data_IF_314895231531
#
_entry.id   IF_314895231531
#
_cell.length_a   1.000
_cell.length_b   1.000
_cell.length_c   1.000
_cell.angle_alpha   90.00
_cell.angle_beta   90.00
_cell.angle_gamma   90.00
#
_symmetry.space_group_name_H-M   'P 1'
#
loop_
_entity.id
_entity.type
_entity.pdbx_description
1 polymer ?
#
# COMPACT_ATOMS: atom_id res chain seq x y z
N UNK A 1 -4.13 -11.35 -31.14
CA UNK A 1 -4.72 -12.38 -29.77
C UNK A 1 -5.45 -11.30 -29.57
N UNK A 2 -6.66 -11.51 -29.13
CA UNK A 2 -7.50 -10.95 -28.31
C UNK A 2 -7.83 -11.73 -27.52
N UNK A 3 -7.64 -10.91 -26.92
CA UNK A 3 -8.67 -11.95 -24.91
C UNK A 3 -10.06 -11.20 -24.81
N UNK A 4 -11.22 -12.40 -24.30
CA UNK A 4 -12.80 -11.52 -24.19
C UNK A 4 -12.58 -10.45 -22.90
N UNK A 5 -11.99 -10.93 -21.84
CA UNK A 5 -11.42 -9.65 -20.73
C UNK A 5 -10.25 -9.89 -20.53
N UNK A 6 -9.89 -8.53 -19.80
CA UNK A 6 -8.50 -8.28 -18.86
C UNK A 6 -9.04 -8.61 -17.52
N UNK A 7 -8.22 -9.53 -16.57
CA UNK A 7 -8.72 -9.82 -14.96
C UNK A 7 -7.21 -8.79 -14.65
N UNK A 8 -7.31 -8.47 -13.37
CA UNK A 8 -6.12 -7.98 -12.59
C UNK A 8 -5.49 -8.88 -11.90
N UNK A 9 -4.90 -9.34 -11.35
CA UNK A 9 -3.37 -10.15 -11.43
C UNK A 9 -3.77 -10.14 -9.66
N UNK A 10 -4.68 -9.35 -9.07
CA UNK A 10 -4.80 -9.81 -7.89
C UNK A 10 -5.94 -10.86 -7.50
N UNK A 11 -7.08 -11.12 -8.42
CA UNK A 11 -7.70 -12.07 -8.81
C UNK A 11 -6.77 -13.78 -8.98
N UNK A 12 -5.71 -13.57 -9.78
CA UNK A 12 -5.32 -15.11 -10.68
C UNK A 12 -5.13 -15.94 -9.75
N UNK A 13 -4.55 -15.75 -8.08
CA UNK A 13 -4.43 -17.00 -7.53
C UNK A 13 -5.99 -17.48 -6.98
N UNK A 14 -7.12 -17.01 -7.01
CA UNK A 14 -8.80 -17.29 -6.40
C UNK A 14 -9.39 -17.61 -7.89
N UNK A 15 -9.12 -17.23 -9.14
CA UNK A 15 -9.68 -17.57 -10.46
C UNK A 15 -9.80 -19.49 -10.90
N UNK A 16 -10.17 -20.08 -10.87
CA UNK A 16 -10.26 -21.16 -11.30
C UNK A 16 -9.39 -21.15 -12.56
N UNK A 17 -8.53 -22.55 -13.07
CA UNK A 17 -7.61 -22.42 -14.17
C UNK A 17 -8.80 -22.56 -15.35
N UNK A 18 -9.40 -23.05 -15.03
CA UNK A 18 -10.64 -23.33 -16.62
C UNK A 18 -11.64 -21.80 -17.13
N UNK A 19 -11.52 -20.82 -16.19
CA UNK A 19 -11.65 -19.50 -16.13
C UNK A 19 -10.99 -18.45 -16.47
N UNK A 20 -9.71 -19.08 -16.99
CA UNK A 20 -9.18 -18.16 -17.44
C UNK A 20 -8.12 -18.24 -18.91
N UNK A 21 -8.50 -19.04 -19.50
CA UNK A 21 -8.66 -19.25 -20.72
C UNK A 21 -8.68 -18.41 -21.97
N UNK A 22 -9.56 -17.64 -22.24
CA UNK A 22 -10.45 -16.70 -22.63
C UNK A 22 -9.75 -14.98 -22.22
N UNK A 23 -9.08 -15.21 -21.14
CA UNK A 23 -8.46 -14.47 -20.20
C UNK A 23 -7.12 -13.53 -20.44
N UNK A 24 -7.17 -12.61 -19.98
CA UNK A 24 -6.04 -11.61 -20.00
C UNK A 24 -5.84 -11.48 -18.43
N UNK A 25 -4.24 -11.20 -17.81
CA UNK A 25 -4.03 -11.19 -16.83
C UNK A 25 -3.11 -10.14 -16.83
N UNK A 26 -3.83 -8.77 -16.67
CA UNK A 26 -3.16 -7.30 -16.05
C UNK A 26 -2.86 -6.95 -14.80
N UNK A 27 -1.94 -5.90 -15.29
CA UNK A 27 -1.68 -5.63 -13.72
C UNK A 27 -1.64 -3.73 -13.63
N UNK A 28 -3.15 -3.31 -14.60
CA UNK A 28 -3.06 -1.64 -14.00
C UNK A 28 -3.81 -1.79 -12.65
N UNK A 29 -3.36 -2.30 -11.73
CA UNK A 29 -3.46 -2.22 -10.24
C UNK A 29 -2.41 -1.31 -9.28
N UNK A 30 -2.71 -1.05 -7.89
CA UNK A 30 -1.51 -0.60 -7.49
C UNK A 30 -0.13 -1.40 -7.57
N UNK A 31 1.16 -1.24 -7.74
CA UNK A 31 2.62 -1.95 -7.79
C UNK A 31 2.85 -2.92 -6.17
N UNK A 32 2.28 -2.52 -5.29
CA UNK A 32 2.75 -3.01 -4.07
C UNK A 32 1.76 -4.55 -4.40
N UNK A 33 0.54 -4.66 -4.93
CA UNK A 33 -0.57 -5.87 -5.00
C UNK A 33 0.25 -6.63 -6.23
N UNK A 34 2.18 -6.42 -6.81
CA UNK A 34 2.02 -7.29 -7.65
C UNK A 34 3.54 -7.00 -7.92
N UNK A 35 4.69 -6.48 -6.59
CA UNK A 35 5.61 -6.24 -6.18
C UNK A 35 6.40 -8.00 -6.00
N UNK A 36 5.33 -8.88 -5.66
CA UNK A 36 5.49 -9.86 -5.34
C UNK A 36 5.79 -11.13 -6.38
N UNK A 37 5.82 -10.60 -7.74
CA UNK A 37 6.21 -11.29 -8.69
C UNK A 37 7.76 -10.96 -9.18
N UNK A 38 7.81 -9.78 -8.82
CA UNK A 38 9.52 -9.20 -9.19
C UNK A 38 10.26 -10.06 -7.84
N UNK A 39 9.93 -10.36 -6.87
CA UNK A 39 10.50 -10.89 -5.73
C UNK A 39 10.74 -12.31 -6.05
N UNK A 40 9.88 -13.11 -6.60
CA UNK A 40 9.42 -14.59 -6.67
C UNK A 40 8.96 -15.26 -7.73
N UNK A 41 9.28 -14.53 -8.72
CA UNK A 41 8.98 -14.98 -10.11
C UNK A 41 8.35 -16.27 -10.57
N UNK A 42 9.39 -17.16 -10.17
CA UNK A 42 8.94 -18.54 -10.80
C UNK A 42 7.71 -19.22 -9.60
N UNK A 43 7.28 -18.28 -8.54
CA UNK A 43 6.37 -19.05 -8.37
C UNK A 43 4.71 -18.60 -8.08
N UNK A 44 4.75 -17.63 -9.41
CA UNK A 44 3.41 -17.32 -10.31
C UNK A 44 2.97 -17.70 -11.23
N UNK A 45 4.04 -18.26 -12.04
CA UNK A 45 4.26 -19.45 -13.15
C UNK A 45 2.78 -20.04 -13.43
N UNK A 46 2.53 -21.10 -12.20
CA UNK A 46 1.60 -22.00 -12.22
C UNK A 46 -0.19 -21.05 -12.46
N UNK A 47 0.15 -20.05 -11.90
CA UNK A 47 -1.35 -19.61 -11.58
C UNK A 47 -1.37 -18.14 -13.22
N UNK A 48 -0.39 -18.14 -14.00
CA UNK A 48 -0.36 -16.84 -14.50
C UNK A 48 -0.41 -17.86 -16.00
N UNK A 49 -0.08 -19.56 -15.98
CA UNK A 49 0.28 -20.27 -17.44
C UNK A 49 -0.97 -20.14 -17.86
N UNK A 50 -2.41 -20.25 -17.20
CA UNK A 50 -3.69 -20.41 -17.77
C UNK A 50 -4.40 -19.34 -18.24
N UNK A 51 -4.10 -18.50 -18.37
CA UNK A 51 -4.48 -17.17 -18.85
C UNK A 51 -4.29 -17.33 -20.31
N UNK A 52 -4.85 -16.60 -21.30
CA UNK A 52 -4.66 -16.25 -22.86
C UNK A 52 -3.10 -15.49 -23.21
N UNK A 53 -3.06 -14.63 -22.53
CA UNK A 53 -1.65 -14.15 -22.32
C UNK A 53 -1.45 -13.15 -20.87
N UNK A 54 -0.39 -12.85 -20.66
CA UNK A 54 -0.22 -11.84 -19.65
C UNK A 54 0.78 -10.85 -19.59
N UNK A 55 0.03 -9.36 -19.42
CA UNK A 55 0.80 -8.29 -19.77
C UNK A 55 2.16 -7.85 -18.77
N UNK A 56 2.70 -7.27 -19.11
CA UNK A 56 4.07 -7.29 -18.11
C UNK A 56 4.20 -6.69 -17.36
N UNK A 57 4.44 -6.72 -16.17
CA UNK A 57 3.96 -5.63 -14.31
C UNK A 57 4.41 -4.38 -14.95
N UNK A 58 3.56 -3.59 -14.70
CA UNK A 58 3.85 -1.56 -14.94
C UNK A 58 3.80 -1.21 -13.61
N UNK A 59 5.50 -1.17 -13.20
CA UNK A 59 5.89 -0.54 -12.17
C UNK A 59 5.89 0.98 -12.57
N UNK A 60 5.10 1.85 -11.52
CA UNK A 60 4.68 3.26 -11.50
C UNK A 60 5.67 3.93 -11.84
N UNK A 61 5.88 4.94 -12.94
CA UNK A 61 6.70 6.03 -13.47
C UNK A 61 6.33 7.13 -12.87
N UNK A 62 6.92 7.79 -11.82
CA UNK A 62 6.10 9.45 -11.36
C UNK A 62 6.95 10.30 -11.53
N UNK A 63 6.48 11.60 -12.17
CA UNK A 63 7.37 12.79 -12.77
C UNK A 63 7.91 13.08 -11.97
N UNK A 64 8.08 12.77 -10.57
CA UNK A 64 9.35 13.43 -9.60
C UNK A 64 10.25 12.57 -9.68
N UNK A 65 9.98 11.02 -9.97
CA UNK A 65 11.15 10.14 -9.52
C UNK A 65 12.26 10.31 -10.87
N UNK A 66 13.44 10.34 -9.96
CA UNK A 66 14.86 9.96 -11.18
C UNK A 66 14.42 9.29 -11.96
N UNK A 67 15.37 9.47 -13.30
CA UNK A 67 15.45 8.87 -14.36
C UNK A 67 16.32 7.49 -14.38
N UNK A 68 16.81 7.39 -13.24
CA UNK A 68 17.85 6.00 -12.84
C UNK A 68 16.56 5.17 -12.29
N UNK A 69 15.63 5.82 -11.55
CA UNK A 69 14.74 4.69 -10.89
C UNK A 69 13.60 4.54 -11.20
N UNK A 70 13.20 5.57 -12.81
CA UNK A 70 12.52 4.77 -13.55
C UNK A 70 12.86 4.20 -14.47
N UNK A 71 14.34 4.27 -14.86
CA UNK A 71 14.92 2.94 -15.73
C UNK A 71 14.53 1.92 -15.07
N UNK A 72 15.20 1.92 -13.70
CA UNK A 72 15.05 0.52 -13.13
C UNK A 72 13.58 0.33 -12.89
N UNK A 73 12.83 0.23 -12.61
CA UNK A 73 11.32 -0.13 -12.96
C UNK A 73 10.81 -0.53 -14.23
N UNK A 74 11.08 0.25 -15.57
CA UNK A 74 11.35 -0.52 -16.66
C UNK A 74 11.83 -1.77 -16.97
N UNK A 75 13.44 -1.73 -16.22
CA UNK A 75 14.21 -2.93 -16.58
C UNK A 75 13.16 -4.08 -15.55
N UNK A 76 12.60 -3.67 -14.38
CA UNK A 76 11.99 -4.87 -14.24
C UNK A 76 10.99 -5.72 -14.55
N UNK A 77 10.03 -4.52 -14.98
CA UNK A 77 8.85 -4.97 -15.68
C UNK A 77 9.84 -6.12 -17.13
N UNK A 78 10.18 -5.45 -17.91
CA UNK A 78 10.94 -6.28 -18.97
C UNK A 78 11.74 -7.11 -18.69
N UNK A 79 12.22 -7.84 -17.67
CA UNK A 79 12.92 -8.84 -17.50
C UNK A 79 11.96 -9.86 -16.55
N UNK A 80 10.73 -9.50 -16.30
CA UNK A 80 9.53 -10.13 -15.74
C UNK A 80 9.50 -11.11 -16.50
N UNK A 81 9.03 -10.00 -18.03
CA UNK A 81 8.07 -10.56 -18.98
C UNK A 81 9.34 -11.22 -20.03
N UNK A 82 10.46 -11.47 -19.80
CA UNK A 82 11.45 -12.27 -20.22
C UNK A 82 11.45 -13.65 -19.79
N UNK A 83 11.30 -13.36 -18.76
CA UNK A 83 11.14 -14.81 -17.65
C UNK A 83 10.49 -15.69 -17.65
N UNK A 84 8.96 -14.76 -18.01
CA UNK A 84 7.62 -15.44 -17.98
C UNK A 84 7.63 -16.65 -19.11
N UNK A 85 7.95 -15.03 -20.76
CA UNK A 85 8.08 -15.89 -21.79
C UNK A 85 8.96 -17.29 -21.96
N UNK A 86 9.78 -17.09 -21.26
CA UNK A 86 10.79 -18.22 -21.28
C UNK A 86 10.17 -19.60 -20.80
N UNK A 87 9.55 -18.94 -19.71
CA UNK A 87 8.35 -20.43 -19.07
C UNK A 87 6.94 -20.81 -19.57
N UNK A 88 6.95 -20.55 -21.14
CA UNK A 88 5.54 -20.85 -21.58
C UNK A 88 4.74 -19.94 -21.68
N UNK A 89 4.66 -18.19 -21.28
CA UNK A 89 3.23 -17.64 -21.18
C UNK A 89 3.84 -16.75 -22.14
N UNK A 90 2.31 -16.53 -23.15
CA UNK A 90 2.03 -15.57 -23.99
C UNK A 90 2.28 -14.01 -23.27
N UNK A 91 2.96 -13.55 -23.25
CA UNK A 91 3.27 -12.12 -22.69
C UNK A 91 3.21 -10.97 -23.65
N UNK A 92 2.70 -10.12 -23.43
CA UNK A 92 2.49 -8.51 -23.61
C UNK A 92 2.97 -7.71 -22.80
N UNK A 93 3.88 -6.41 -23.91
CA UNK A 93 4.29 -5.61 -23.24
C UNK A 93 3.43 -3.95 -22.84
N UNK A 94 3.49 -4.15 -21.64
CA UNK A 94 2.75 -3.07 -21.21
C UNK A 94 3.73 -1.79 -21.06
N UNK A 95 3.07 -0.58 -22.17
CA UNK A 95 3.31 0.76 -22.14
C UNK A 95 3.41 1.56 -21.24
N UNK A 96 4.67 1.97 -20.35
CA UNK A 96 4.70 3.05 -19.48
C UNK A 96 5.46 4.04 -19.68
N UNK A 97 5.38 5.65 -18.97
CA UNK A 97 6.45 6.78 -19.39
C UNK A 97 5.23 7.52 -18.08
N UNK A 98 6.68 8.92 -18.22
CA UNK A 98 6.46 10.07 -17.45
C UNK A 98 6.62 11.20 -18.17
N UNK A 99 7.86 11.55 -17.91
CA UNK A 99 8.12 13.14 -18.62
C UNK A 99 8.71 12.36 -20.07
N UNK A 100 9.02 13.39 -21.10
CA UNK A 100 9.61 13.19 -22.44
C UNK A 100 11.15 12.67 -21.85
N UNK A 101 12.24 12.79 -21.53
CA UNK A 101 13.47 12.51 -20.57
C UNK A 101 13.30 10.51 -20.40
N UNK A 102 11.91 10.56 -20.37
CA UNK A 102 11.88 8.84 -20.06
C UNK A 102 11.93 7.99 -21.44
N UNK A 103 11.50 8.67 -22.45
CA UNK A 103 11.45 8.00 -23.42
C UNK A 103 12.78 7.53 -24.11
N UNK A 104 14.16 7.89 -23.58
CA UNK A 104 15.56 7.43 -23.71
C UNK A 104 15.60 5.94 -23.31
N UNK A 105 14.78 5.34 -22.74
CA UNK A 105 14.35 4.38 -22.07
C UNK A 105 13.20 3.00 -21.84
N UNK A 106 12.07 3.98 -22.28
CA UNK A 106 10.61 3.56 -21.48
C UNK A 106 10.27 2.62 -22.86
N UNK A 107 10.46 2.69 -24.08
CA UNK A 107 9.94 1.99 -24.94
C UNK A 107 11.98 1.01 -24.72
N UNK A 108 12.64 0.58 -24.91
CA UNK A 108 13.61 -0.17 -24.94
C UNK A 108 13.16 -1.60 -25.02
N UNK A 109 13.45 -2.62 -25.98
CA UNK A 109 12.70 -4.10 -25.65
C UNK A 109 12.04 -4.21 -25.98
N UNK A 110 10.83 -3.97 -26.28
CA UNK A 110 9.45 -3.77 -27.07
C UNK A 110 10.07 -3.83 -28.69
N UNK A 111 9.40 -5.02 -29.33
CA UNK A 111 9.66 -5.09 -30.97
C UNK A 111 8.72 -4.10 -31.56
N UNK A 112 8.99 -3.77 -32.72
CA UNK A 112 8.39 -2.83 -33.33
C UNK A 112 7.09 -4.10 -33.62
N UNK A 113 5.87 -3.69 -34.51
CA UNK A 113 4.86 -4.24 -35.03
C UNK A 113 4.60 -4.79 -34.47
N UNK A 114 4.42 -5.40 -32.91
CA UNK A 114 4.04 -6.06 -32.11
C UNK A 114 2.81 -5.44 -31.13
N UNK A 115 2.16 -6.55 -30.46
CA UNK A 115 1.11 -6.11 -29.47
C UNK A 115 1.37 -5.44 -28.62
N UNK A 116 0.70 -4.69 -27.91
CA UNK A 116 1.22 -3.67 -26.76
C UNK A 116 0.29 -3.35 -26.20
N UNK A 117 0.42 -2.69 -24.81
CA UNK A 117 -0.95 -2.73 -24.00
C UNK A 117 -1.02 -1.55 -23.18
N UNK A 118 -1.73 -0.43 -22.85
CA UNK A 118 -1.39 0.68 -21.99
C UNK A 118 -2.80 0.67 -21.50
N UNK A 119 -3.00 1.76 -20.24
CA UNK A 119 -3.95 2.22 -19.66
C UNK A 119 -4.07 3.40 -19.58
N UNK A 120 -5.32 3.62 -19.37
CA UNK A 120 -6.00 5.11 -19.21
C UNK A 120 -6.83 5.45 -17.55
N UNK A 121 -6.59 4.47 -16.72
CA UNK A 121 -6.70 4.17 -15.70
C UNK A 121 -5.76 5.44 -14.72
N UNK A 122 -6.61 6.20 -14.07
CA UNK A 122 -5.54 7.44 -13.42
C UNK A 122 -5.82 8.87 -14.27
N UNK A 123 -5.58 8.77 -15.36
CA UNK A 123 -5.01 9.74 -16.60
C UNK A 123 -6.50 10.49 -16.99
N UNK A 124 -7.63 10.06 -16.83
CA UNK A 124 -8.85 10.53 -16.80
C UNK A 124 -9.13 12.28 -16.77
N UNK A 125 -9.04 11.99 -15.42
CA UNK A 125 -9.39 13.10 -14.38
C UNK A 125 -8.69 14.49 -14.24
N UNK A 126 -7.59 14.31 -15.18
CA UNK A 126 -7.13 15.77 -14.96
C UNK A 126 -6.20 16.28 -16.63
N UNK A 127 -6.35 17.30 -16.87
CA UNK A 127 -6.00 18.07 -18.23
C UNK A 127 -4.63 17.89 -18.00
N UNK A 128 -3.63 17.96 -17.58
CA UNK A 128 -2.35 17.79 -17.86
C UNK A 128 -1.55 16.35 -17.68
N UNK A 129 -2.62 15.54 -17.31
CA UNK A 129 -2.28 13.93 -17.37
C UNK A 129 -2.74 12.81 -18.07
N UNK A 130 -3.76 13.76 -19.05
CA UNK A 130 -4.20 13.33 -20.96
C UNK A 130 -3.26 13.95 -21.63
N UNK A 131 -2.27 14.88 -21.32
CA UNK A 131 -1.86 15.21 -22.31
C UNK A 131 -0.43 14.80 -22.49
N UNK A 132 0.22 14.52 -21.19
CA UNK A 132 1.15 13.55 -20.58
C UNK A 132 1.07 12.06 -21.59
N UNK A 133 -0.33 11.25 -21.76
CA UNK A 133 -0.43 10.13 -21.61
C UNK A 133 -0.56 11.03 -23.29
N UNK A 134 -1.30 11.82 -23.89
CA UNK A 134 -1.13 11.59 -25.60
C UNK A 134 0.40 11.99 -26.00
N UNK A 135 0.83 12.50 -25.62
CA UNK A 135 2.49 12.57 -26.05
C UNK A 135 3.11 11.41 -25.51
N UNK A 136 3.71 10.81 -24.62
CA UNK A 136 4.09 9.10 -24.58
C UNK A 136 2.95 8.60 -25.44
N UNK A 137 1.68 8.10 -26.12
CA UNK A 137 1.13 7.43 -26.26
C UNK A 137 1.85 7.66 -28.60
N UNK A 138 2.07 9.08 -28.21
CA UNK A 138 2.13 9.56 -29.80
C UNK A 138 3.53 8.75 -29.90
N UNK A 139 4.74 9.16 -28.88
CA UNK A 139 5.95 8.36 -29.15
C UNK A 139 5.79 7.12 -29.29
N UNK A 140 5.23 6.56 -28.84
CA UNK A 140 5.05 5.11 -28.44
C UNK A 140 4.39 4.51 -30.06
N UNK A 141 3.78 5.00 -30.50
CA UNK A 141 3.17 4.63 -31.83
C UNK A 141 4.20 5.25 -33.11
N UNK A 142 4.95 6.13 -32.89
CA UNK A 142 5.75 6.67 -34.20
C UNK A 142 7.03 5.62 -33.53
N UNK A 143 7.68 4.96 -32.69
CA UNK A 143 8.65 4.35 -32.55
C UNK A 143 8.23 2.81 -32.83
N UNK A 144 7.83 2.07 -32.19
CA UNK A 144 7.22 0.99 -31.99
C UNK A 144 6.22 0.71 -33.52
N UNK A 145 5.36 1.46 -33.98
CA UNK A 145 4.60 0.99 -34.92
C UNK A 145 3.77 -0.09 -34.79
N UNK A 146 2.86 -0.08 -33.29
CA UNK A 146 2.50 -1.54 -33.22
C UNK A 146 1.47 -2.11 -33.95
N UNK A 147 1.06 -3.16 -33.99
CA UNK A 147 -0.18 -4.08 -34.82
C UNK A 147 -1.37 -3.92 -34.12
N UNK A 148 -1.43 -3.84 -33.13
CA UNK A 148 -2.24 -4.06 -31.88
C UNK A 148 -2.42 -3.58 -30.28
N UNK A 149 -2.89 -2.41 -30.65
CA UNK A 149 -3.27 -1.81 -28.49
C UNK A 149 -4.38 -2.62 -28.13
N UNK A 150 -3.82 -2.84 -27.00
CA UNK A 150 -4.85 -3.45 -26.11
C UNK A 150 -4.85 -1.93 -24.87
N UNK A 151 -5.53 -1.81 -24.71
CA UNK A 151 -6.28 0.09 -23.84
C UNK A 151 -7.04 -0.36 -22.81
N UNK A 152 -6.59 -0.46 -21.61
CA UNK A 152 -7.47 -1.13 -20.20
C UNK A 152 -8.06 0.89 -20.02
N UNK A 153 -9.47 0.50 -19.65
CA UNK A 153 -9.71 1.84 -19.00
C UNK A 153 -11.07 2.31 -19.92
N UNK A 154 -10.80 4.19 -20.20
CA UNK A 154 -11.76 4.61 -20.53
C UNK A 154 -11.38 5.38 -22.02
N UNK A 155 -11.49 5.14 -23.19
CA UNK A 155 -10.59 5.45 -23.85
C UNK A 155 -11.35 7.41 -24.11
N UNK A 156 -10.03 8.25 -24.42
CA UNK A 156 -10.04 9.30 -24.29
C UNK A 156 -9.74 10.08 -25.52
N UNK A 157 -10.08 9.91 -26.84
CA UNK A 157 -10.58 10.19 -27.69
C UNK A 157 -8.83 10.58 -28.57
N UNK A 158 -7.97 9.66 -28.35
CA UNK A 158 -6.75 9.79 -28.78
C UNK A 158 -6.93 9.09 -29.92
N UNK A 159 -6.08 9.46 -31.35
CA UNK A 159 -6.14 9.30 -32.37
C UNK A 159 -5.04 7.85 -32.88
N UNK A 160 -5.12 6.91 -33.03
CA UNK A 160 -4.18 5.55 -33.15
C UNK A 160 -3.71 5.17 -34.61
N UNK A 161 -4.27 6.35 -35.38
CA UNK A 161 -4.40 5.81 -37.12
C UNK A 161 -4.97 4.75 -37.37
N UNK A 162 -4.24 4.04 -38.06
CA UNK A 162 -4.68 2.91 -39.27
C UNK A 162 -4.41 1.20 -37.90
N UNK A 163 -3.75 1.34 -36.72
CA UNK A 163 -3.53 0.82 -35.75
C UNK A 163 -5.03 0.12 -35.29
N UNK A 164 -4.88 -1.39 -34.94
CA UNK A 164 -6.21 -1.72 -34.44
C UNK A 164 -6.14 -1.85 -32.97
N UNK A 165 -7.29 -1.23 -32.47
CA UNK A 165 -7.64 -1.17 -30.72
C UNK A 165 -8.14 -1.78 -30.14
N UNK A 166 -8.15 -2.55 -29.05
CA UNK A 166 -8.96 -3.34 -28.45
C UNK A 166 -9.13 -2.73 -27.04
N UNK A 167 -10.79 -2.70 -26.96
CA UNK A 167 -10.51 -1.35 -25.21
C UNK A 167 -11.42 -2.46 -24.30
N UNK A 168 -10.78 -2.23 -23.09
CA UNK A 168 -10.88 -2.87 -21.79
C UNK A 168 -11.50 -2.15 -20.81
N UNK A 169 -12.96 -2.86 -20.09
CA UNK A 169 -13.65 -1.29 -19.21
C UNK A 169 -12.99 -1.78 -17.77
N UNK A 170 -12.37 -0.92 -17.29
CA UNK A 170 -11.91 -0.39 -15.86
C UNK A 170 -12.74 -0.88 -15.05
N UNK A 171 -12.55 -2.34 -14.36
CA UNK A 171 -14.09 -2.50 -12.88
C UNK A 171 -14.86 -3.61 -13.54
N UNK A 172 -14.62 -4.29 -14.64
CA UNK A 172 -15.17 -5.63 -14.96
C UNK A 172 -14.60 -6.81 -14.22
N UNK A 173 -15.39 -7.55 -13.00
CA UNK A 173 -15.15 -8.26 -12.30
C UNK A 173 -16.19 -9.28 -11.74
N UNK A 174 -17.39 -9.23 -12.96
CA UNK A 174 -18.65 -9.99 -12.19
C UNK A 174 -18.09 -10.98 -12.85
N UNK A 175 -18.27 -12.26 -11.70
CA UNK A 175 -18.33 -13.56 -11.87
C UNK A 175 -19.75 -13.56 -11.52
N UNK A 176 -20.58 -13.44 -12.34
CA UNK A 176 -22.16 -13.58 -11.97
C UNK A 176 -22.46 -15.71 -11.73
N UNK A 177 -22.73 -16.04 -10.29
CA UNK A 177 -23.02 -17.48 -10.65
C UNK A 177 -23.30 -17.90 -9.15
N UNK A 178 -24.86 -18.23 -9.37
CA UNK A 178 -25.38 -18.26 -8.12
C UNK A 178 -25.35 -19.44 -7.62
N UNK A 179 -24.96 -19.76 -6.44
CA UNK A 179 -24.63 -21.50 -5.86
C UNK A 179 -24.46 -21.55 -4.80
N UNK A 180 -25.57 -21.10 -3.98
CA UNK A 180 -25.86 -22.41 -2.57
C UNK A 180 -24.91 -23.62 -2.15
N UNK A 181 -23.98 -23.66 -1.58
CA UNK A 181 -23.38 -24.83 -0.56
C UNK A 181 -23.62 -24.74 0.54
N UNK A 182 -24.36 -25.61 1.56
CA UNK A 182 -24.00 -25.75 3.43
C UNK A 182 -23.25 -26.96 3.05
N UNK A 183 -22.98 -27.14 4.72
CA UNK A 183 -22.34 -28.24 4.98
C UNK A 183 -20.86 -28.57 5.22
N UNK A 184 -19.77 -29.11 5.96
CA UNK A 184 -20.14 -29.87 7.54
C UNK A 184 -18.84 -29.56 7.77
N UNK A 185 -18.46 -29.71 9.13
CA UNK A 185 -17.56 -30.18 9.95
C UNK A 185 -16.96 -31.09 9.35
N UNK A 186 -15.96 -31.66 9.42
CA UNK A 186 -15.77 -32.80 9.35
C UNK A 186 -13.72 -32.73 10.45
N UNK A 187 -13.83 -33.04 11.66
CA UNK A 187 -12.27 -33.06 12.38
C UNK A 187 -12.00 -34.63 12.09
N UNK A 188 -10.35 -34.55 12.02
CA UNK A 188 -9.57 -35.74 12.37
C UNK A 188 -8.42 -35.10 12.73
N UNK A 189 -8.01 -35.05 14.30
CA UNK A 189 -7.47 -34.98 15.02
C UNK A 189 -6.17 -36.21 14.82
N UNK A 190 -4.80 -36.89 14.61
CA UNK A 190 -3.72 -36.87 15.41
C UNK A 190 -2.42 -35.98 15.37
N UNK A 191 -1.74 -36.01 16.71
CA UNK A 191 -0.50 -35.22 16.30
C UNK A 191 0.77 -35.83 16.66
N UNK A 192 2.18 -35.28 15.99
CA UNK A 192 2.65 -35.75 16.56
C UNK A 192 3.47 -34.15 17.10
N UNK A 193 3.87 -34.19 18.79
CA UNK A 193 4.97 -33.56 19.21
C UNK A 193 6.39 -33.93 19.07
N UNK A 194 7.41 -33.60 19.30
CA UNK A 194 7.80 -32.58 20.26
C UNK A 194 9.53 -31.68 19.62
N UNK A 195 9.64 -30.71 20.09
CA UNK A 195 11.32 -30.23 20.06
C UNK A 195 11.20 -30.24 17.78
N UNK A 196 10.38 -29.92 17.41
CA UNK A 196 10.35 -30.03 16.02
C UNK A 196 9.81 -28.76 15.41
N UNK A 197 11.08 -28.00 15.17
CA UNK A 197 10.24 -26.57 14.51
C UNK A 197 11.78 -26.57 13.36
N UNK A 198 11.72 -27.21 12.30
CA UNK A 198 13.05 -27.18 11.19
C UNK A 198 11.79 -26.11 10.55
N UNK A 199 12.40 -24.54 10.89
CA UNK A 199 11.81 -23.59 10.22
C UNK A 199 12.87 -22.97 8.86
N UNK A 200 13.20 -23.82 8.18
CA UNK A 200 13.76 -23.31 7.43
C UNK A 200 13.29 -21.91 6.90
N UNK A 201 13.64 -20.95 7.35
CA UNK A 201 13.14 -19.64 6.96
C UNK A 201 14.62 -19.08 5.90
N UNK A 202 14.12 -19.11 4.53
CA UNK A 202 14.80 -18.02 3.90
C UNK A 202 14.78 -16.82 3.65
N UNK A 203 15.85 -15.93 4.21
CA UNK A 203 15.79 -14.69 4.31
C UNK A 203 14.89 -13.76 2.60
N UNK A 204 14.64 -14.56 1.69
CA UNK A 204 13.50 -14.20 0.53
C UNK A 204 12.02 -13.64 0.66
N UNK A 205 11.60 -13.58 1.92
CA UNK A 205 10.27 -13.69 2.13
C UNK A 205 9.98 -11.96 2.50
N UNK A 206 10.95 -10.87 2.83
CA UNK A 206 10.74 -9.56 3.79
C UNK A 206 10.69 -8.42 2.31
N UNK A 207 9.39 -8.34 2.00
CA UNK A 207 9.32 -7.45 0.95
C UNK A 207 8.14 -7.14 -0.31
N UNK A 208 7.13 -8.44 0.32
CA UNK A 208 6.00 -8.49 -0.76
C UNK A 208 3.99 -8.15 -0.02
N UNK A 209 3.85 -7.78 -0.31
CA UNK A 209 2.18 -7.63 0.03
C UNK A 209 1.41 -8.67 -0.11
N UNK A 210 0.79 -9.46 0.95
CA UNK A 210 0.06 -10.64 1.55
C UNK A 210 -0.34 -11.38 0.64
N UNK A 211 -0.02 -12.18 0.40
CA UNK A 211 -1.46 -12.99 -1.10
C UNK A 211 -2.35 -13.99 -0.15
N UNK A 212 -2.59 -14.01 1.03
CA UNK A 212 -3.53 -15.14 1.92
C UNK A 212 -3.17 -14.58 3.54
N UNK A 213 -4.23 -14.91 4.11
CA UNK A 213 -4.22 -14.31 5.62
C UNK A 213 -3.51 -14.71 6.29
N UNK A 214 -2.40 -15.60 5.90
CA UNK A 214 -1.28 -16.28 7.01
C UNK A 214 -0.19 -15.40 6.33
N UNK A 215 -0.13 -14.94 5.08
CA UNK A 215 1.17 -13.54 4.87
C UNK A 215 0.62 -12.40 5.60
N UNK A 216 -0.77 -11.96 5.76
CA UNK A 216 -0.55 -10.89 6.56
C UNK A 216 -0.77 -10.72 8.31
N UNK A 217 -0.28 -12.07 8.59
CA UNK A 217 -0.08 -12.33 9.99
C UNK A 217 1.55 -12.41 10.04
N UNK A 218 1.72 -13.15 8.75
CA UNK A 218 3.23 -13.22 8.55
C UNK A 218 3.96 -11.85 8.36
N UNK A 219 3.44 -11.13 7.71
CA UNK A 219 4.11 -9.45 8.03
C UNK A 219 3.78 -8.94 8.93
N UNK A 220 2.22 -9.05 9.71
CA UNK A 220 2.17 -8.33 11.24
C UNK A 220 3.45 -8.92 12.00
N UNK A 221 3.60 -9.87 11.85
CA UNK A 221 4.83 -10.40 12.72
C UNK A 221 6.54 -9.37 12.25
N UNK A 222 6.27 -9.27 10.93
CA UNK A 222 7.85 -9.15 10.99
C UNK A 222 7.69 -7.30 10.82
N UNK A 223 6.81 -6.91 10.85
CA UNK A 223 6.58 -5.59 11.44
C UNK A 223 7.28 -5.43 12.83
N UNK A 224 7.15 -6.62 13.99
CA UNK A 224 7.33 -6.13 15.09
C UNK A 224 6.40 -6.94 15.92
N UNK A 225 5.42 -7.18 15.67
CA UNK A 225 4.09 -7.41 16.72
C UNK A 225 4.17 -8.71 17.06
N UNK A 226 4.29 -8.72 18.77
CA UNK A 226 4.36 -10.22 19.10
C UNK A 226 3.07 -10.96 19.59
N UNK A 227 1.94 -10.28 18.71
CA UNK A 227 0.86 -11.33 18.63
C UNK A 227 -0.22 -10.21 17.42
N UNK A 228 -1.13 -11.46 16.81
CA UNK A 228 -2.24 -11.25 15.81
C UNK A 228 -3.29 -11.87 16.49
N UNK A 229 -4.28 -11.30 16.62
CA UNK A 229 -5.59 -12.11 17.14
C UNK A 229 -7.04 -11.42 16.63
N UNK A 230 -7.97 -12.06 16.14
CA UNK A 230 -8.63 -11.85 15.94
C UNK A 230 -9.48 -10.19 14.74
N UNK A 231 -8.32 -10.30 14.19
CA UNK A 231 -8.15 -9.37 12.44
C UNK A 231 -9.22 -10.64 11.55
N UNK A 232 -9.99 -11.49 11.83
CA UNK A 232 -11.08 -12.60 11.21
C UNK A 232 -11.30 -11.85 9.99
N UNK A 233 -12.04 -10.64 10.21
CA UNK A 233 -13.34 -9.87 9.32
C UNK A 233 -12.25 -8.87 7.98
N UNK A 234 -11.23 -8.88 8.71
CA UNK A 234 -10.36 -7.01 8.01
C UNK A 234 -9.90 -7.79 6.68
N UNK A 235 -10.35 -7.47 5.31
CA UNK A 235 -10.13 -7.96 4.00
C UNK A 235 -8.48 -7.84 3.95
N UNK A 236 -7.92 -8.51 3.33
CA UNK A 236 -6.48 -8.82 2.74
C UNK A 236 -6.00 -7.39 2.51
N UNK A 237 -6.66 -6.74 1.52
CA UNK A 237 -6.39 -5.53 0.70
C UNK A 237 -6.04 -4.42 1.73
N UNK A 238 -7.04 -3.65 2.68
CA UNK A 238 -6.84 -3.21 3.63
C UNK A 238 -5.61 -3.50 4.95
N UNK A 239 -5.49 -4.39 5.22
CA UNK A 239 -4.92 -5.39 6.14
C UNK A 239 -3.44 -5.17 5.70
N UNK A 240 -3.05 -5.45 4.40
CA UNK A 240 -1.82 -5.25 3.29
C UNK A 240 -1.10 -3.60 4.00
N UNK A 241 -2.05 -2.38 3.30
CA UNK A 241 -2.40 -1.56 3.12
C UNK A 241 -2.09 -0.58 4.85
N UNK A 242 -2.63 -0.94 5.93
CA UNK A 242 -1.83 -0.96 7.04
C UNK A 242 -0.51 -1.25 7.25
N UNK A 243 -0.43 -2.84 7.20
CA UNK A 243 0.76 -3.38 7.90
C UNK A 243 2.22 -2.87 6.94
N UNK A 244 2.40 -2.18 6.07
CA UNK A 244 2.77 -1.42 5.07
C UNK A 244 3.17 -0.43 5.28
N UNK A 245 2.04 0.72 5.52
CA UNK A 245 2.40 1.58 6.85
C UNK A 245 3.16 1.66 8.10
N UNK A 246 2.33 0.42 8.76
CA UNK A 246 3.43 0.13 10.01
C UNK A 246 4.39 -0.24 9.50
N UNK A 247 5.14 -1.23 8.95
CA UNK A 247 6.19 -1.54 8.80
C UNK A 247 6.86 -0.63 8.19
N UNK A 248 7.13 0.25 7.40
CA UNK A 248 7.66 2.21 7.00
C UNK A 248 7.67 2.60 8.12
N UNK A 249 6.72 2.57 9.04
CA UNK A 249 7.54 3.78 10.57
C UNK A 249 8.01 2.66 11.66
N UNK A 250 7.61 1.74 11.19
CA UNK A 250 8.47 0.56 12.25
C UNK A 250 10.05 0.80 12.13
N UNK A 251 10.39 0.79 10.29
CA UNK A 251 11.73 0.81 10.37
C UNK A 251 12.61 2.35 10.28
N UNK A 252 11.80 3.48 10.58
CA UNK A 252 11.90 4.72 11.09
C UNK A 252 12.00 5.00 12.60
N UNK A 253 10.82 4.28 13.23
CA UNK A 253 11.17 4.74 14.77
C UNK A 253 10.97 3.79 15.46
N UNK A 254 10.56 2.51 15.39
CA UNK A 254 11.14 1.18 16.63
C UNK A 254 10.56 0.95 17.51
N UNK A 255 9.00 1.44 17.14
CA UNK A 255 7.94 1.49 18.63
C UNK A 255 7.65 0.14 18.87
N UNK A 256 6.85 -0.61 18.10
CA UNK A 256 6.47 -1.96 18.31
C UNK A 256 7.93 -2.83 18.50
N UNK A 257 9.35 -2.70 18.29
CA UNK A 257 10.39 -3.56 18.85
C UNK A 257 11.03 -2.84 20.31
N UNK A 258 10.63 -1.86 20.14
CA UNK A 258 11.48 -1.21 21.99
C UNK A 258 9.72 -1.75 23.30
N UNK A 259 8.25 -1.67 22.37
CA UNK A 259 7.51 -2.06 23.34
C UNK A 259 6.95 -3.38 22.61
N UNK A 260 6.71 -4.41 23.26
CA UNK A 260 5.88 -5.35 22.62
C UNK A 260 4.48 -4.94 22.53
N UNK A 261 4.11 -5.30 21.05
CA UNK A 261 3.01 -4.84 20.93
C UNK A 261 2.04 -6.04 19.95
N UNK A 262 0.83 -6.21 20.77
CA UNK A 262 -0.43 -6.99 19.73
C UNK A 262 -1.42 -5.81 19.25
N UNK A 263 -1.30 -6.99 17.97
CA UNK A 263 -2.43 -6.40 17.07
C UNK A 263 -3.71 -7.21 17.03
N UNK A 264 -4.68 -6.75 17.39
CA UNK A 264 -5.90 -6.91 17.75
C UNK A 264 -7.48 -6.64 17.01
N UNK A 265 -8.54 -7.62 16.46
CA UNK A 265 -9.39 -6.95 15.80
C UNK A 265 -10.45 -6.91 16.38
N UNK A 266 -11.44 -6.22 17.07
CA UNK A 266 -12.57 -5.89 17.51
C UNK A 266 -13.61 -5.12 16.53
N UNK A 267 -14.62 -5.33 17.37
CA UNK A 267 -15.90 -4.67 17.08
C UNK A 267 -16.36 -3.75 18.40
N UNK A 268 -17.18 -2.52 17.64
CA UNK A 268 -17.20 -1.65 18.28
C UNK A 268 -17.74 -0.58 17.60
N UNK A 269 -18.46 0.26 18.95
CA UNK A 269 -18.84 1.98 18.61
C UNK A 269 -17.72 3.05 18.80
N UNK A 270 -17.97 3.52 17.86
CA UNK A 270 -17.04 5.12 17.59
C UNK A 270 -15.55 5.20 17.42
N UNK A 271 -15.05 3.86 16.82
CA UNK A 271 -13.31 3.82 16.82
C UNK A 271 -13.27 3.37 15.15
N UNK A 272 -12.46 3.64 14.93
CA UNK A 272 -11.82 2.97 13.35
C UNK A 272 -10.51 2.22 13.50
N UNK A 273 -9.47 2.78 14.56
CA UNK A 273 -8.56 1.87 15.35
C UNK A 273 -8.01 2.55 16.31
N UNK A 274 -7.81 1.84 17.46
CA UNK A 274 -7.11 2.54 18.94
C UNK A 274 -5.97 2.01 19.56
N UNK A 275 -4.77 2.71 19.86
CA UNK A 275 -3.96 2.27 20.15
C UNK A 275 -3.65 2.23 21.77
N UNK A 276 -3.23 1.42 22.50
CA UNK A 276 -2.74 2.09 23.87
C UNK A 276 -2.20 0.73 24.70
N UNK A 277 -1.56 1.51 25.87
CA UNK A 277 -0.62 0.19 26.73
C UNK A 277 -1.70 -0.81 27.19
N UNK A 278 -1.42 -1.62 27.48
CA UNK A 278 -2.25 -3.01 28.10
C UNK A 278 -1.77 -3.10 29.56
N UNK A 279 -0.92 -2.59 30.03
CA UNK A 279 0.26 -2.93 31.29
C UNK A 279 1.02 -4.09 31.02
N UNK A 280 2.09 -4.05 32.31
CA UNK A 280 2.83 -4.87 32.29
C UNK A 280 4.16 -4.69 31.16
N UNK A 281 4.19 -3.34 30.66
CA UNK A 281 4.85 -3.29 29.56
C UNK A 281 4.91 -4.44 28.02
N UNK A 282 3.64 -4.20 27.91
CA UNK A 282 2.96 -4.59 26.51
C UNK A 282 2.06 -3.35 26.30
N UNK A 283 1.97 -3.04 24.94
CA UNK A 283 0.94 -2.47 24.30
C UNK A 283 -0.31 -2.99 23.34
N UNK A 284 -1.00 -2.46 22.92
CA UNK A 284 -2.13 -2.80 22.10
C UNK A 284 -2.25 -2.09 20.65
N UNK A 285 -2.59 -2.36 20.02
CA UNK A 285 -2.39 -2.08 18.61
C UNK A 285 -4.52 -2.55 18.09
N UNK A 286 -5.31 -1.87 17.68
CA UNK A 286 -6.91 -2.65 17.88
C UNK A 286 -7.11 -1.86 16.91
N UNK A 287 -7.90 -2.69 15.72
CA UNK A 287 -8.29 -2.47 14.61
C UNK A 287 -9.87 -2.58 14.61
N UNK A 288 -10.88 -1.60 13.75
CA UNK A 288 -11.95 -2.02 13.90
C UNK A 288 -12.60 -3.36 12.69
N UNK A 289 -12.77 -4.70 13.54
CA UNK A 289 -12.87 -5.44 12.27
C UNK A 289 -13.99 -4.78 10.66
N UNK A 290 -14.61 -4.23 11.04
CA UNK A 290 -15.76 -3.27 9.83
C UNK A 290 -15.36 -2.52 9.23
N UNK A 291 -14.76 -1.66 9.77
CA UNK A 291 -14.61 -0.32 9.17
C UNK A 291 -13.42 -0.23 8.85
N UNK A 292 -12.55 -0.90 9.61
CA UNK A 292 -10.77 -0.90 8.79
C UNK A 292 -11.02 -2.26 7.59
N UNK A 293 -11.90 -2.86 7.45
CA UNK A 293 -12.30 -3.61 6.01
C UNK A 293 -12.24 -3.02 4.69
N UNK A 294 -12.42 -1.43 4.85
CA UNK A 294 -12.74 -0.78 3.18
C UNK A 294 -11.97 0.39 3.69
N UNK A 295 -11.11 0.43 3.26
CA UNK A 295 -9.50 1.70 2.93
C UNK A 295 -10.34 2.85 2.18
N UNK A 296 -10.95 2.49 1.23
CA UNK A 296 -11.11 3.29 0.06
C UNK A 296 -12.58 3.89 1.57
N UNK A 297 -13.79 3.69 1.47
CA UNK A 297 -14.07 4.38 2.68
C UNK A 297 -14.13 4.62 3.80
N UNK A 298 -12.74 4.51 4.50
CA UNK A 298 -12.03 5.03 5.42
C UNK A 298 -11.28 6.25 5.05
N UNK A 299 -10.91 6.21 3.81
CA UNK A 299 -10.53 7.57 3.03
C UNK A 299 -11.26 8.66 3.11
N UNK A 300 -12.22 8.06 2.39
CA UNK A 300 -13.41 9.18 2.32
C UNK A 300 -14.13 9.52 3.43
N UNK A 301 -14.00 9.20 4.29
CA UNK A 301 -14.60 9.51 6.03
C UNK A 301 -13.40 10.15 6.37
N UNK A 302 -12.25 10.53 6.34
CA UNK A 302 -10.96 11.61 6.26
C UNK A 302 -11.50 12.63 5.82
N UNK A 303 -11.40 12.70 4.33
CA UNK A 303 -11.50 13.52 3.74
C UNK A 303 -12.73 14.61 4.32
N UNK A 304 -13.63 14.07 4.75
CA UNK A 304 -14.95 14.95 5.39
C UNK A 304 -14.39 15.30 6.77
N UNK A 305 -13.48 14.47 7.33
CA UNK A 305 -13.31 15.16 8.58
C UNK A 305 -11.92 16.31 8.74
N UNK A 306 -11.08 15.88 7.69
CA UNK A 306 -9.55 16.85 7.59
C UNK A 306 -10.81 18.30 6.62
N UNK A 307 -11.33 18.33 6.05
CA UNK A 307 -12.39 19.14 5.05
C UNK A 307 -13.40 20.27 6.36
N UNK A 308 -13.37 19.48 7.43
CA UNK A 308 -13.92 20.23 8.88
C UNK A 308 -13.52 21.18 9.84
N UNK A 309 -11.92 20.36 9.42
CA UNK A 309 -10.65 20.77 10.23
C UNK A 309 -10.57 19.79 11.66
N UNK A 310 -11.73 18.96 11.60
CA UNK A 310 -11.43 18.23 12.68
C UNK A 310 -10.23 17.26 13.21
N UNK A 311 -9.68 17.20 11.98
CA UNK A 311 -8.52 15.91 11.96
C UNK A 311 -7.75 17.04 10.89
N UNK A 312 -5.97 16.59 11.53
CA UNK A 312 -5.02 17.04 10.52
C UNK A 312 -5.33 16.61 9.00
N UNK A 313 -4.66 17.69 7.69
CA UNK A 313 -4.77 17.62 6.46
C UNK A 313 -3.99 16.21 6.26
N UNK A 314 -4.34 16.02 5.04
CA UNK A 314 -2.74 14.88 4.58
C UNK A 314 -2.24 15.24 3.11
N UNK A 315 -1.59 14.91 2.53
CA UNK A 315 -1.16 15.39 0.88
C UNK A 315 -2.26 15.19 0.13
N UNK A 316 -3.57 14.95 0.67
CA UNK A 316 -4.89 14.44 -0.19
C UNK A 316 -4.79 13.44 -1.55
N UNK A 317 -3.50 12.60 -1.24
CA UNK A 317 -3.60 11.36 -2.06
C UNK A 317 -4.48 10.58 -1.28
N UNK A 318 -5.44 9.77 -1.83
CA UNK A 318 -6.74 8.33 -1.43
C UNK A 318 -5.16 7.71 -0.35
N UNK A 319 -4.10 7.31 -0.43
CA UNK A 319 -3.76 6.38 -0.06
C UNK A 319 -3.34 7.38 1.72
N UNK A 320 -3.11 8.28 1.49
CA UNK A 320 -2.49 9.29 2.85
C UNK A 320 -3.60 9.05 3.69
N UNK A 321 -4.46 9.49 2.95
CA UNK A 321 -6.30 9.41 3.83
C UNK A 321 -6.42 7.99 4.41
N UNK A 322 -6.21 7.03 3.63
CA UNK A 322 -6.22 5.87 3.73
C UNK A 322 -5.80 4.99 4.95
N UNK A 323 -3.95 5.93 5.11
CA UNK A 323 -3.15 5.28 6.21
C UNK A 323 -3.12 6.56 7.45
N UNK A 324 -4.17 7.70 7.50
CA UNK A 324 -3.89 8.75 8.11
C UNK A 324 -4.00 7.60 9.92
N UNK A 325 -5.39 6.89 10.18
CA UNK A 325 -5.78 5.92 11.04
C UNK A 325 -4.76 5.66 11.99
N UNK A 326 -4.06 4.44 10.70
CA UNK A 326 -2.92 3.25 11.43
C UNK A 326 -1.52 4.45 11.73
N UNK A 327 -1.16 5.32 11.09
CA UNK A 327 -0.30 6.53 11.51
C UNK A 327 -0.29 6.97 12.73
N UNK A 328 -1.58 7.53 12.55
CA UNK A 328 -2.25 8.53 13.73
C UNK A 328 -1.91 7.51 15.23
N UNK A 329 -2.28 6.03 15.33
CA UNK A 329 -2.03 5.36 16.39
C UNK A 329 -0.96 4.79 16.73
N UNK A 330 -0.15 5.06 15.30
CA UNK A 330 1.11 4.61 15.67
C UNK A 330 2.15 5.41 16.25
N UNK A 331 1.50 6.75 15.97
CA UNK A 331 2.03 7.97 17.19
C UNK A 331 1.75 7.56 18.23
N UNK A 332 1.15 7.05 18.65
CA UNK A 332 0.46 6.89 20.85
C UNK A 332 1.49 5.91 20.53
N UNK A 333 2.23 4.78 19.96
CA UNK A 333 2.66 3.65 20.18
C UNK A 333 4.43 3.88 20.22
N UNK A 334 4.62 5.21 19.55
CA UNK A 334 6.01 5.87 19.85
C UNK A 334 6.08 6.57 20.82
N UNK A 335 5.03 7.22 21.28
CA UNK A 335 5.05 8.41 22.49
C UNK A 335 5.13 7.10 23.64
N UNK A 336 4.46 6.21 23.75
CA UNK A 336 4.49 4.76 24.98
C UNK A 336 5.76 4.21 24.74
N UNK A 337 6.33 4.10 23.79
CA UNK A 337 7.86 3.35 23.39
C UNK A 337 8.98 4.89 24.20
N UNK A 338 8.91 6.02 24.07
CA UNK A 338 9.49 7.18 24.62
C UNK A 338 9.17 7.21 25.98
N UNK A 339 8.09 7.05 26.38
CA UNK A 339 7.77 7.18 28.15
C UNK A 339 8.33 5.70 28.34
N UNK A 340 7.91 4.62 28.13
CA UNK A 340 9.16 2.97 28.97
C UNK A 340 10.35 3.82 28.90
N UNK A 341 10.96 3.95 28.01
CA UNK A 341 12.34 4.63 27.77
C UNK A 341 12.62 5.36 28.79
N UNK A 342 12.31 6.38 28.83
CA UNK A 342 12.09 7.65 29.92
C UNK A 342 12.11 7.01 31.41
N UNK A 343 11.47 6.06 31.78
CA UNK A 343 10.96 5.36 33.26
C UNK A 343 12.12 4.61 33.25
N UNK A 344 12.98 3.68 32.37
CA UNK A 344 13.74 2.77 32.34
C UNK A 344 15.04 3.78 32.66
N UNK A 345 15.36 5.10 31.95
CA UNK A 345 16.06 6.08 32.63
C UNK A 345 16.08 6.62 33.60
N UNK A 346 14.69 6.32 34.42
CA UNK A 346 14.87 7.06 35.80
C UNK A 346 13.70 7.89 35.73
N UNK A 347 12.77 7.81 34.44
CA UNK A 347 12.12 8.97 35.15
C UNK A 347 10.59 8.27 35.78
N UNK A 348 10.08 9.30 36.82
CA UNK A 348 9.12 8.64 37.60
C UNK A 348 7.72 9.31 37.99
N UNK A 349 7.95 10.22 36.76
CA UNK A 349 6.58 10.96 36.77
C UNK A 349 5.64 9.88 35.71
N UNK A 350 3.79 10.29 35.46
CA UNK A 350 3.40 9.96 34.69
C UNK A 350 3.04 10.03 33.48
N UNK A 351 2.77 8.94 32.98
CA UNK A 351 2.54 8.97 31.36
C UNK A 351 1.78 10.13 30.39
N UNK A 352 0.71 10.82 31.21
CA UNK A 352 -0.10 12.04 31.34
C UNK A 352 1.09 12.71 31.47
N UNK A 353 1.44 13.11 32.43
CA UNK A 353 2.78 14.30 32.76
C UNK A 353 3.91 14.26 31.73
N UNK A 354 4.18 13.18 31.26
CA UNK A 354 5.35 13.17 30.23
C UNK A 354 4.71 13.73 29.18
N UNK A 355 3.13 13.12 28.24
CA UNK A 355 3.06 13.90 27.08
C UNK A 355 2.31 14.96 27.31
N UNK A 356 2.66 15.76 28.62
CA UNK A 356 2.21 17.21 28.23
C UNK A 356 3.79 17.72 28.13
N UNK A 357 4.58 17.34 28.91
CA UNK A 357 5.95 18.12 28.99
C UNK A 357 6.21 17.91 27.40
N UNK A 358 6.30 16.57 26.53
CA UNK A 358 6.68 16.26 24.47
C UNK A 358 5.43 17.50 24.74
N UNK A 359 4.59 17.72 24.57
CA UNK A 359 3.68 18.68 24.25
C UNK A 359 4.47 20.19 24.04
N UNK A 360 4.88 20.79 25.41
CA UNK A 360 5.16 21.90 25.42
C UNK A 360 6.32 22.01 24.89
N UNK A 361 7.16 21.13 24.68
CA UNK A 361 8.35 21.21 24.21
C UNK A 361 7.88 21.27 22.42
N UNK A 362 6.96 20.11 21.81
CA UNK A 362 6.81 20.50 20.37
C UNK A 362 6.09 21.61 20.13
N UNK A 363 5.26 22.36 21.08
CA UNK A 363 4.64 24.39 20.66
C UNK A 363 5.88 24.81 20.66
N UNK A 364 6.81 24.66 21.85
CA UNK A 364 7.91 25.51 21.95
C UNK A 364 8.80 25.42 20.26
N UNK A 365 9.05 24.42 19.85
CA UNK A 365 9.59 24.39 18.53
C UNK A 365 8.93 24.92 17.66
N UNK A 366 7.68 24.31 17.15
CA UNK A 366 6.68 24.76 16.80
C UNK A 366 7.00 26.48 16.31
N UNK A 367 6.55 27.66 17.76
CA UNK A 367 6.57 28.97 18.08
C UNK A 367 7.83 29.37 17.40
N UNK A 368 8.78 28.50 17.89
CA UNK A 368 9.93 29.58 17.77
C UNK A 368 10.58 29.48 16.57
N UNK A 369 10.66 28.22 16.06
CA UNK A 369 11.35 27.82 14.72
C UNK A 369 10.64 28.10 13.74
N UNK A 370 8.82 27.84 13.58
CA UNK A 370 8.54 27.63 12.60
C UNK A 370 6.92 28.35 12.55
N UNK A 371 6.98 29.30 12.99
CA UNK A 371 5.70 30.63 13.63
C UNK A 371 4.24 29.79 13.86
N UNK A 372 4.40 28.85 14.18
CA UNK A 372 3.45 28.02 15.02
C UNK A 372 2.66 29.03 15.72
N UNK A 373 1.52 28.51 15.82
CA UNK A 373 0.28 29.22 16.40
C UNK A 373 -1.01 28.11 16.88
N UNK A 374 -1.56 28.26 18.11
CA UNK A 374 -2.58 27.22 18.27
C UNK A 374 -3.87 26.80 16.93
N UNK A 375 -4.09 28.15 16.37
CA UNK A 375 -4.76 27.66 14.96
C UNK A 375 -4.51 26.68 13.75
N UNK A 376 -3.08 26.47 13.58
CA UNK A 376 -2.32 25.48 12.61
C UNK A 376 -2.91 23.73 13.39
N UNK A 377 -3.38 23.84 14.66
CA UNK A 377 -3.82 22.35 15.29
C UNK A 377 -4.65 21.70 14.85
N UNK A 378 -5.44 20.72 14.23
CA UNK A 378 -6.66 20.33 14.27
C UNK A 378 -7.16 20.15 15.48
N UNK A 379 -9.12 20.15 15.02
CA UNK A 379 -9.36 20.17 16.61
C UNK A 379 -9.42 19.09 17.43
N UNK A 380 -8.98 17.67 16.62
CA UNK A 380 -8.99 16.59 17.49
C UNK A 380 -7.38 16.61 17.91
N UNK A 381 -6.46 16.92 17.65
CA UNK A 381 -5.40 17.54 18.60
C UNK A 381 -5.33 18.58 19.51
N UNK A 382 -6.55 19.39 19.68
CA UNK A 382 -6.74 20.40 21.01
C UNK A 382 -7.40 18.78 22.20
N UNK A 383 -7.71 17.91 21.92
CA UNK A 383 -8.52 17.04 23.08
C UNK A 383 -8.03 17.12 24.37
N UNK A 384 -6.67 16.49 24.14
CA UNK A 384 -5.74 16.20 25.19
C UNK A 384 -3.77 15.94 24.74
N UNK A 385 -2.88 15.96 25.47
CA UNK A 385 -1.17 16.19 25.34
C UNK A 385 -1.18 14.88 24.29
N UNK A 386 -1.78 13.37 24.36
CA UNK A 386 -1.97 12.20 23.87
C UNK A 386 -2.51 12.35 21.84
N UNK A 387 -3.34 12.81 22.00
CA UNK A 387 -3.93 13.17 20.42
C UNK A 387 -3.28 14.55 20.17
N UNK A 388 -2.83 15.17 20.51
CA UNK A 388 -2.10 16.48 20.22
C UNK A 388 -0.61 15.81 19.63
N UNK A 389 0.18 14.85 20.56
CA UNK A 389 1.01 14.12 19.87
C UNK A 389 1.22 12.97 19.09
N UNK A 390 -0.16 12.41 18.58
CA UNK A 390 -0.61 11.61 17.44
C UNK A 390 -0.92 12.64 16.20
N UNK A 391 -1.50 13.36 16.78
CA UNK A 391 -1.58 14.49 15.11
C UNK A 391 -0.56 15.18 14.71
N UNK A 392 0.09 15.89 15.68
CA UNK A 392 1.43 16.36 15.12
C UNK A 392 2.25 14.63 14.14
N UNK A 393 2.60 13.82 14.74
CA UNK A 393 2.85 12.08 14.52
C UNK A 393 2.65 12.02 13.12
N UNK A 394 0.74 11.76 13.05
CA UNK A 394 0.19 11.44 11.86
C UNK A 394 0.77 12.78 10.70
N UNK A 395 0.48 14.03 10.82
CA UNK A 395 0.46 14.90 9.92
C UNK A 395 2.41 15.25 9.80
N UNK A 396 3.00 14.85 10.24
CA UNK A 396 4.28 14.83 10.53
C UNK A 396 4.97 13.98 9.05
N UNK A 397 4.51 13.05 8.97
CA UNK A 397 4.83 11.49 7.86
C UNK A 397 3.54 11.88 6.82
N UNK A 398 2.00 12.02 6.74
CA UNK A 398 1.46 11.91 5.29
C UNK A 398 1.21 13.02 4.49
N UNK A 399 2.04 14.40 4.95
CA UNK A 399 1.12 15.70 4.53
C UNK A 399 2.52 16.68 4.11
N UNK A 400 2.64 17.78 3.84
CA UNK A 400 2.92 18.44 3.91
C UNK A 400 3.68 19.22 5.10
N UNK A 401 4.21 18.95 6.38
CA UNK A 401 4.44 19.39 7.30
C UNK A 401 3.96 20.92 7.51
N UNK A 402 2.92 21.37 8.20
CA UNK A 402 2.71 22.45 8.98
C UNK A 402 3.68 23.09 9.94
N UNK A 403 3.79 23.86 10.86
CA UNK A 403 4.21 24.22 11.82
C UNK A 403 4.67 23.21 12.95
N UNK A 404 3.56 22.30 13.65
CA UNK A 404 3.41 21.42 14.38
C UNK A 404 4.11 19.98 14.00
N UNK A 405 4.01 19.79 12.31
CA UNK A 405 4.45 18.75 11.67
C UNK A 405 5.84 18.77 11.42
N UNK A 406 6.31 19.95 11.57
CA UNK A 406 7.84 20.20 11.05
C UNK A 406 8.72 20.24 12.57
N UNK A 407 8.10 20.72 13.63
CA UNK A 407 8.30 20.34 15.29
C UNK A 407 8.40 19.14 15.41
N UNK A 408 7.22 18.19 15.51
CA UNK A 408 7.51 16.94 15.57
C UNK A 408 8.70 15.86 14.99
N UNK A 409 9.13 16.68 13.87
CA UNK A 409 10.57 15.75 13.31
C UNK A 409 11.89 16.21 14.11
N UNK A 410 11.75 17.85 14.82
CA UNK A 410 13.02 18.20 15.07
C UNK A 410 12.70 17.86 16.51
N UNK A 411 11.82 17.54 17.32
CA UNK A 411 12.00 16.40 18.51
C UNK A 411 12.11 15.29 18.66
N UNK A 412 11.53 14.04 17.12
CA UNK A 412 11.68 12.67 17.29
C UNK A 412 13.24 12.71 16.70
N UNK A 413 13.79 13.96 16.13
CA UNK A 413 15.11 14.07 15.72
C UNK A 413 16.26 14.03 17.17
N UNK A 414 15.74 14.64 18.59
CA UNK A 414 16.37 14.69 20.25
C UNK A 414 15.59 13.41 20.62
N UNK A 415 14.52 12.71 20.69
CA UNK A 415 14.00 12.04 21.53
C UNK A 415 13.81 11.05 20.58
N UNK A 416 15.13 10.10 20.59
CA UNK A 416 14.85 8.69 19.60
C UNK A 416 14.91 7.03 20.58
N UNK A 417 13.85 6.26 20.34
CA UNK A 417 13.37 5.18 20.78
C UNK A 417 15.16 4.91 20.44
N UNK A 418 16.09 4.16 21.58
CA UNK A 418 17.01 3.61 21.12
C UNK A 418 16.88 1.54 21.08
#
# INVERSE_FOLDING_TARGET
MVTRDLQGFNYAKTTRAADKADLGCHFFIDDYQFERVWQRPGAYIDALRPYQCVLTPDFSLYMDMPDAMQEWNRYRSAALGRYWEQNGITVVPTLSWAQPSSYKFCFKGIPRQSTVATSTVGVARGRGARDVWRDGMREAMRRLEPSLVLLYGKNIGFDFGGCEVVEYKAGGGSIGGRGSYSATAGAMKERVKLLGADTNAHLSNIGGAPDSRRDVIEIARNAGFSGVYGTDEIKTQSMSSYMQQVHSLEQKYGALHAVPTQLLGADGKGFYAAASSAGNGQAVLVLHRRNASNVVALAHAHEREENSGFKMPTDGRLTSRANYTITHEYGHLVQNALYTQAVRNGYTGSERKFAGTAKREIEEIAIGRYGGSGSMMSGYGHYNAHEFFAESFAYSQLGAPNAYGRAMNDYLGTHRIS
#
